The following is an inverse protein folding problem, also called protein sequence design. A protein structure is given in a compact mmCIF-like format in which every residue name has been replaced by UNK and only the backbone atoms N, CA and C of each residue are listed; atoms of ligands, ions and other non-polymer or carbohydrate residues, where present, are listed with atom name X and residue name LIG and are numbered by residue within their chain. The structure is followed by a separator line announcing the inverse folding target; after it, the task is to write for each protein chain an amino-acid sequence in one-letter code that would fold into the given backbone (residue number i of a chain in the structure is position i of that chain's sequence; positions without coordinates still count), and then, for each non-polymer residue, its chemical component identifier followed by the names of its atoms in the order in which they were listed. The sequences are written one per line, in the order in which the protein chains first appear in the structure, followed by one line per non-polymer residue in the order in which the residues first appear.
data_IF_275198072712
#
_entry.id   IF_275198072712
#
_cell.length_a   1.000
_cell.length_b   1.000
_cell.length_c   1.000
_cell.angle_alpha   90.00
_cell.angle_beta   90.00
_cell.angle_gamma   90.00
#
_symmetry.space_group_name_H-M   'P 1'
#
loop_
_entity.id
_entity.type
_entity.pdbx_description
1 polymer ?
#
# COMPACT_ATOMS: atom_id res chain seq x y z
N UNK A 1 3.13 4.34 -7.17
CA UNK A 1 1.95 3.73 -6.98
C UNK A 1 1.28 4.72 -5.93
N UNK A 2 -0.19 4.93 -5.53
CA UNK A 2 -0.25 5.90 -4.32
C UNK A 2 -1.32 4.70 -3.34
N UNK A 3 0.02 5.28 -2.52
CA UNK A 3 -0.36 3.98 -1.31
C UNK A 3 -1.46 4.53 -0.42
N UNK A 4 -1.88 5.71 -0.66
CA UNK A 4 -2.87 6.73 0.36
C UNK A 4 -4.07 6.02 -0.25
N UNK A 5 -4.44 5.35 -1.44
CA UNK A 5 -5.32 5.50 -1.99
C UNK A 5 -4.99 4.12 -2.87
N UNK A 6 -4.56 3.27 -2.76
CA UNK A 6 -4.43 2.07 -3.80
C UNK A 6 -5.36 1.96 -4.26
N UNK A 7 -6.80 1.38 -3.78
CA UNK A 7 -7.87 0.87 -5.09
C UNK A 7 -8.20 2.01 -5.83
N UNK A 8 -7.89 3.25 -5.51
CA UNK A 8 -8.63 4.26 -6.50
C UNK A 8 -7.57 4.76 -7.76
N UNK A 9 -6.29 4.21 -7.19
CA UNK A 9 -5.24 3.80 -8.31
C UNK A 9 -4.93 2.64 -9.23
N UNK A 10 -5.54 1.49 -8.59
CA UNK A 10 -5.98 0.66 -9.52
C UNK A 10 -6.85 0.30 -10.18
N UNK A 11 -8.07 1.18 -9.52
CA UNK A 11 -9.77 1.54 -10.14
C UNK A 11 -9.92 2.51 -10.57
N UNK A 12 -9.15 3.37 -12.01
CA UNK A 12 -9.31 4.63 -11.83
C UNK A 12 -10.81 5.36 -12.33
N UNK A 13 -11.93 6.43 -11.40
CA UNK A 13 -13.03 6.99 -11.81
C UNK A 13 -13.80 6.26 -10.40
N UNK A 14 -15.36 6.59 -10.78
CA UNK A 14 -16.05 5.86 -9.71
C UNK A 14 -15.97 4.88 -9.38
N UNK A 15 -15.43 3.48 -9.65
CA UNK A 15 -15.39 2.44 -9.57
C UNK A 15 -14.13 2.47 -8.17
N UNK A 16 -13.03 2.87 -8.54
CA UNK A 16 -12.14 2.53 -7.17
C UNK A 16 -12.61 3.58 -5.84
N UNK A 17 -13.03 4.99 -6.20
CA UNK A 17 -13.09 5.55 -4.77
C UNK A 17 -14.55 4.70 -4.20
N UNK A 18 -15.70 4.30 -4.51
CA UNK A 18 -16.65 2.96 -4.22
C UNK A 18 -15.97 2.19 -3.91
N UNK A 19 -15.41 1.12 -4.33
CA UNK A 19 -14.65 0.33 -3.48
C UNK A 19 -13.44 1.04 -2.48
N UNK A 20 -13.27 2.13 -2.46
CA UNK A 20 -12.66 2.60 -1.21
C UNK A 20 -13.17 2.89 0.34
N UNK A 21 -14.48 3.54 -0.29
CA UNK A 21 -15.57 3.93 0.72
C UNK A 21 -16.35 2.28 1.23
N UNK A 22 -16.50 1.47 0.37
CA UNK A 22 -17.01 0.46 0.84
C UNK A 22 -16.22 -0.67 1.02
N UNK A 23 -15.10 -0.73 1.20
CA UNK A 23 -14.31 -1.68 2.15
C UNK A 23 -14.31 -1.01 3.50
N UNK A 24 -14.04 0.16 3.50
CA UNK A 24 -13.84 1.08 5.10
C UNK A 24 -15.22 1.09 5.81
N UNK A 25 -16.41 0.90 5.08
CA UNK A 25 -17.22 0.78 5.41
C UNK A 25 -17.50 -0.49 5.99
N UNK A 26 -16.96 -2.22 5.36
CA UNK A 26 -17.17 -3.01 5.68
C UNK A 26 -16.17 -3.01 6.84
N UNK A 27 -15.18 -2.52 7.33
CA UNK A 27 -14.39 -2.97 8.30
C UNK A 27 -14.50 -2.10 9.85
N UNK A 28 -15.88 -1.29 9.50
CA UNK A 28 -15.82 -0.58 10.41
C UNK A 28 -17.62 -1.40 11.31
N UNK A 29 -18.29 -1.84 10.11
CA UNK A 29 -19.64 -2.26 10.16
C UNK A 29 -20.12 -3.03 9.21
N UNK A 30 -20.08 -4.42 8.72
CA UNK A 30 -20.23 -4.70 7.26
C UNK A 30 -21.70 -5.65 7.21
N UNK A 31 -22.81 -5.32 8.33
CA UNK A 31 -23.94 -5.70 8.64
C UNK A 31 -25.08 -4.35 8.44
N UNK A 32 -24.65 -3.18 9.23
CA UNK A 32 -25.12 -2.08 8.31
C UNK A 32 -25.17 -1.67 7.39
N UNK A 33 -26.77 -1.78 6.53
CA UNK A 33 -27.02 -0.56 5.26
C UNK A 33 -26.21 0.59 5.27
N UNK A 34 -25.76 1.05 4.32
CA UNK A 34 -25.14 2.09 3.86
C UNK A 34 -26.23 2.58 3.42
N UNK A 35 -27.00 3.77 3.87
CA UNK A 35 -26.98 5.06 3.26
C UNK A 35 -26.64 5.65 1.81
N UNK A 36 -27.29 6.12 0.67
CA UNK A 36 -26.70 6.44 -0.77
C UNK A 36 -26.09 8.08 -0.45
N UNK A 37 -26.78 8.91 0.17
CA UNK A 37 -26.30 9.87 0.64
C UNK A 37 -25.22 9.80 1.10
N UNK A 38 -24.61 9.23 2.61
CA UNK A 38 -23.26 8.77 2.86
C UNK A 38 -22.12 8.25 2.20
N UNK A 39 -22.73 7.48 0.64
CA UNK A 39 -21.76 6.91 0.21
C UNK A 39 -21.48 7.34 -0.96
N UNK A 40 -22.40 8.50 -1.47
CA UNK A 40 -22.08 9.88 -2.62
C UNK A 40 -20.95 10.59 -1.87
N UNK A 41 -21.31 10.70 -0.47
CA UNK A 41 -20.26 11.97 -0.04
C UNK A 41 -18.96 11.49 0.03
N UNK A 42 -19.04 9.61 1.06
CA UNK A 42 -17.99 8.99 1.44
C UNK A 42 -16.61 9.38 -0.05
N UNK A 43 -17.55 8.64 -1.20
CA UNK A 43 -16.83 8.41 -2.25
C UNK A 43 -16.59 9.58 -3.37
N UNK A 44 -17.06 10.68 -3.10
CA UNK A 44 -17.05 11.96 -3.94
C UNK A 44 -17.51 11.87 -5.03
N UNK A 45 -19.08 11.06 -5.33
CA UNK A 45 -19.38 10.60 -6.73
C UNK A 45 -20.52 11.11 -7.11
N UNK A 46 -21.19 11.12 -7.74
CA UNK A 46 -22.95 12.14 -8.20
C UNK A 46 -23.58 10.95 -8.09
N UNK A 47 -24.92 11.34 -7.57
CA UNK A 47 -25.67 9.66 -7.33
C UNK A 47 -26.06 8.97 -8.52
N UNK A 48 -25.57 9.78 -10.25
CA UNK A 48 -25.86 9.17 -11.45
C UNK A 48 -24.98 8.07 -11.47
N UNK A 49 -23.16 8.54 -11.32
CA UNK A 49 -22.30 7.61 -10.71
C UNK A 49 -22.26 6.67 -10.30
N UNK A 50 -23.04 6.97 -8.91
CA UNK A 50 -22.99 5.73 -7.55
C UNK A 50 -23.89 4.49 -8.51
N UNK A 51 -25.31 5.04 -8.61
CA UNK A 51 -26.12 3.86 -9.41
C UNK A 51 -25.60 3.34 -10.52
N UNK A 52 -24.97 3.88 -11.36
CA UNK A 52 -24.24 3.08 -12.26
C UNK A 52 -23.25 1.91 -11.77
N UNK A 53 -22.61 2.19 -10.97
CA UNK A 53 -21.78 1.36 -10.73
C UNK A 53 -21.89 0.36 -9.45
N UNK A 54 -22.72 0.74 -8.16
CA UNK A 54 -23.88 -0.11 -7.43
C UNK A 54 -24.56 -1.00 -8.47
N UNK A 55 -25.09 -1.05 -9.41
CA UNK A 55 -25.35 -2.16 -10.59
C UNK A 55 -24.31 -2.82 -10.64
N UNK A 56 -23.35 -2.60 -11.06
CA UNK A 56 -21.68 -3.45 -11.75
C UNK A 56 -21.82 -3.95 -10.84
N UNK A 57 -21.37 -3.87 -9.27
CA UNK A 57 -21.28 -4.28 -7.89
C UNK A 57 -22.18 -5.11 -7.61
N UNK A 58 -23.79 -5.04 -7.74
CA UNK A 58 -24.47 -6.42 -7.88
C UNK A 58 -24.31 -7.37 -8.42
N UNK A 59 -24.08 -7.00 -10.16
CA UNK A 59 -24.21 -8.35 -10.53
C UNK A 59 -22.58 -8.88 -10.28
N UNK A 60 -21.71 -8.20 -9.70
CA UNK A 60 -20.17 -9.00 -9.26
C UNK A 60 -20.55 -9.70 -7.97
N UNK A 61 -21.78 -9.31 -7.29
CA UNK A 61 -22.17 -10.30 -5.96
C UNK A 61 -21.78 -9.84 -4.57
N UNK A 62 -21.14 -8.37 -4.91
CA UNK A 62 -19.97 -7.83 -3.88
C UNK A 62 -21.17 -7.11 -2.82
N UNK A 63 -22.58 -6.88 -3.05
CA UNK A 63 -23.43 -6.37 -2.62
C UNK A 63 -24.99 -6.91 -3.19
N UNK A 64 -25.13 -6.86 -2.48
CA UNK A 64 -27.04 -7.31 -2.11
C UNK A 64 -27.99 -6.83 -3.27
N UNK A 65 -28.66 -7.56 -3.79
CA UNK A 65 -29.77 -7.22 -4.98
C UNK A 65 -30.83 -6.04 -4.30
N UNK A 66 -30.85 -4.88 -4.72
CA UNK A 66 -31.43 -3.61 -4.23
C UNK A 66 -32.47 -3.21 -5.45
N UNK A 67 -33.48 -2.42 -5.27
CA UNK A 67 -33.60 -1.28 -5.99
C UNK A 67 -33.10 0.10 -6.20
N UNK A 68 -33.57 1.01 -7.27
CA UNK A 68 -32.72 2.34 -6.83
C UNK A 68 -33.28 2.98 -5.88
N UNK A 69 -32.37 4.07 -5.23
CA UNK A 69 -32.96 4.77 -4.44
C UNK A 69 -32.39 3.59 -2.70
N UNK A 70 -32.34 2.63 -2.97
CA UNK A 70 -32.08 1.75 -1.23
C UNK A 70 -31.00 2.14 -1.24
N UNK A 71 -30.91 1.51 0.44
CA UNK A 71 -29.94 2.17 1.16
C UNK A 71 -28.73 0.32 0.43
N UNK A 72 -27.75 0.48 0.37
CA UNK A 72 -26.32 -0.72 0.30
C UNK A 72 -26.17 -1.76 1.14
N UNK A 73 -26.58 -2.72 1.09
CA UNK A 73 -26.21 -3.99 1.65
C UNK A 73 -25.06 -4.75 1.16
N UNK A 74 -24.13 -4.56 1.99
CA UNK A 74 -23.29 -5.58 1.48
C UNK A 74 -23.07 -7.12 1.31
N UNK A 75 -22.20 -8.01 0.55
CA UNK A 75 -22.21 -9.70 0.62
C UNK A 75 -21.15 -9.77 1.68
N UNK A 76 -21.12 -9.74 3.00
CA UNK A 76 -19.79 -9.75 3.71
C UNK A 76 -19.37 -11.18 3.28
N UNK A 77 -19.44 -12.01 3.35
CA UNK A 77 -18.79 -13.71 2.74
C UNK A 77 -18.12 -13.58 1.46
N UNK A 78 -18.36 -12.46 0.65
CA UNK A 78 -17.41 -12.36 -0.58
C UNK A 78 -16.14 -12.22 -1.08
N UNK A 79 -15.98 -13.18 -1.63
CA UNK A 79 -14.49 -13.95 -1.15
C UNK A 79 -13.79 -12.40 -1.73
N UNK A 80 -13.65 -11.73 -2.99
CA UNK A 80 -13.25 -10.46 -3.13
C UNK A 80 -13.02 -9.70 -2.19
N UNK A 81 -13.95 -9.45 -0.96
CA UNK A 81 -13.40 -8.22 0.31
C UNK A 81 -12.16 -8.53 0.28
N UNK A 82 -11.43 -9.77 0.75
CA UNK A 82 -10.32 -10.35 1.73
C UNK A 82 -8.94 -9.70 0.32
N UNK A 83 -9.28 -9.75 -0.46
CA UNK A 83 -8.39 -9.16 -1.69
C UNK A 83 -8.09 -7.92 -1.69
N UNK A 84 -9.53 -7.25 -1.85
CA UNK A 84 -10.03 -5.87 -1.76
C UNK A 84 -9.23 -5.08 -0.32
N UNK A 85 -9.50 -5.83 0.85
CA UNK A 85 -8.89 -4.88 2.12
C UNK A 85 -7.27 -5.14 2.04
N UNK A 86 -6.83 -6.24 1.86
CA UNK A 86 -5.41 -6.77 1.35
C UNK A 86 -4.59 -5.31 0.49
N UNK A 87 -5.54 -5.11 -0.31
CA UNK A 87 -4.96 -3.74 -1.23
C UNK A 87 -4.64 -2.69 -0.60
N UNK A 88 -6.22 -2.06 0.13
CA UNK A 88 -5.96 -0.74 0.93
C UNK A 88 -4.51 -0.72 2.31
N UNK A 89 -3.74 -2.08 2.26
CA UNK A 89 -3.43 -1.86 3.37
C UNK A 89 -1.69 -2.30 2.40
N UNK A 90 -1.83 -1.63 1.29
CA UNK A 90 0.02 -2.60 0.60
C UNK A 90 0.99 -2.35 0.96
N UNK A 91 0.73 -0.63 1.89
CA UNK A 91 1.88 -0.20 2.51
C UNK A 91 2.95 -1.21 3.51
N UNK A 92 1.95 -1.96 3.93
CA UNK A 92 2.17 -3.10 4.94
C UNK A 92 3.51 -3.93 4.31
N UNK A 93 3.06 -4.48 3.28
CA UNK A 93 3.89 -5.48 2.35
C UNK A 93 5.38 -4.94 1.85
N UNK A 94 5.45 -3.51 1.98
CA UNK A 94 6.87 -2.57 1.45
C UNK A 94 7.71 -3.65 2.01
N UNK A 95 7.65 -3.91 3.25
CA UNK A 95 8.85 -4.31 4.42
C UNK A 95 9.38 -6.01 3.91
N UNK A 96 8.23 -6.60 3.67
CA UNK A 96 8.26 -8.07 3.53
C UNK A 96 8.77 -8.13 2.37
N UNK A 97 8.35 -7.54 1.25
CA UNK A 97 9.30 -7.55 -0.07
C UNK A 97 10.27 -6.97 0.18
N UNK A 98 10.57 -6.12 0.69
CA UNK A 98 12.26 -5.92 1.13
C UNK A 98 13.22 -6.86 1.92
N UNK A 99 12.48 -7.60 2.60
CA UNK A 99 13.27 -8.85 3.08
C UNK A 99 13.12 -10.01 2.28
N UNK A 100 12.35 -10.31 1.52
CA UNK A 100 12.35 -11.08 0.41
C UNK A 100 13.44 -10.98 -0.88
N UNK A 101 13.28 -9.93 -1.30
CA UNK A 101 14.52 -9.76 -2.27
C UNK A 101 16.01 -9.40 -1.65
N UNK A 102 15.97 -8.96 -0.63
CA UNK A 102 17.64 -8.81 -0.45
C UNK A 102 18.21 -9.74 -0.36
N UNK A 103 18.05 -10.49 -0.29
CA UNK A 103 19.01 -11.57 -0.29
C UNK A 103 19.86 -12.47 -1.09
N UNK A 104 18.71 -11.57 -2.79
CA UNK A 104 19.25 -12.00 -3.27
C UNK A 104 20.15 -11.24 -4.13
N UNK A 105 20.51 -10.15 -3.32
CA UNK A 105 21.25 -8.70 -4.10
C UNK A 105 22.36 -8.49 -2.62
N UNK A 106 22.20 -8.78 -1.80
CA UNK A 106 22.94 -8.29 -0.65
C UNK A 106 23.74 -9.86 0.44
N UNK A 107 24.66 -9.89 -0.03
CA UNK A 107 26.04 -10.93 0.40
C UNK A 107 26.66 -10.22 0.98
N UNK A 108 27.21 -10.45 2.27
CA UNK A 108 26.38 -10.94 3.01
C UNK A 108 25.42 -9.40 3.87
N UNK A 109 24.58 -9.73 4.47
CA UNK A 109 23.46 -9.81 5.39
C UNK A 109 24.11 -7.80 5.11
N UNK A 110 23.27 -6.85 5.17
CA UNK A 110 23.37 -5.57 6.19
C UNK A 110 23.31 -5.52 7.50
N UNK A 111 24.16 -4.68 8.27
CA UNK A 111 24.12 -4.49 9.86
C UNK A 111 22.64 -4.19 10.03
N UNK A 112 22.58 -3.15 9.38
CA UNK A 112 21.83 -2.72 9.72
C UNK A 112 20.44 -1.94 8.21
N UNK A 113 18.70 -2.23 8.67
CA UNK A 113 18.50 -1.85 7.02
C UNK A 113 16.77 -1.31 8.07
N UNK A 114 16.63 0.01 7.19
CA UNK A 114 15.74 0.64 7.34
C UNK A 114 14.66 1.04 6.05
N UNK A 115 13.44 1.16 6.41
CA UNK A 115 12.74 1.81 5.16
C UNK A 115 11.98 3.09 6.04
N UNK A 116 12.42 4.05 5.25
CA UNK A 116 11.63 5.96 5.49
C UNK A 116 10.67 6.19 4.58
N UNK A 117 10.02 7.39 4.40
CA UNK A 117 9.29 8.14 3.57
C UNK A 117 7.85 7.53 3.75
N UNK A 118 7.19 8.41 2.53
CA UNK A 118 5.63 8.69 2.66
C UNK A 118 5.14 6.75 2.19
N UNK A 119 6.08 6.11 1.59
CA UNK A 119 5.37 4.88 1.22
C UNK A 119 5.43 3.73 2.02
N UNK A 120 6.59 3.70 2.59
CA UNK A 120 6.04 2.91 4.20
C UNK A 120 5.28 3.16 5.05
N UNK A 121 4.96 4.30 5.09
CA UNK A 121 3.64 5.29 6.47
C UNK A 121 2.53 5.06 5.42
N UNK A 122 2.27 4.66 4.14
CA UNK A 122 1.17 4.27 3.34
C UNK A 122 0.22 5.67 3.32
N UNK A 123 1.48 6.86 2.81
CA UNK A 123 0.76 8.66 2.56
C UNK A 123 0.93 8.88 1.84
N UNK A 124 1.74 7.69 0.96
CA UNK A 124 2.44 8.79 -0.24
C UNK A 124 0.76 8.46 -1.52
N UNK A 125 1.24 9.59 -2.21
CA UNK A 125 -0.40 9.74 -3.35
C UNK A 125 0.19 9.82 -4.39
N UNK A 126 1.40 10.38 -4.52
CA UNK A 126 2.16 10.26 -6.15
C UNK A 126 3.34 9.24 -6.05
N UNK A 127 3.85 9.09 -7.30
CA UNK A 127 4.60 7.72 -7.77
C UNK A 127 6.23 8.13 -7.49
N UNK A 128 5.87 9.65 -7.33
CA UNK A 128 7.90 10.69 -7.27
C UNK A 128 7.96 10.35 -5.43
N UNK A 129 7.23 10.14 -4.73
CA UNK A 129 7.05 10.62 -3.36
C UNK A 129 8.23 8.52 -3.22
N UNK A 130 9.40 8.79 -2.54
CA UNK A 130 10.02 8.43 -2.44
C UNK A 130 9.91 7.03 -1.52
N UNK A 131 11.00 6.50 -1.43
CA UNK A 131 11.12 5.01 -0.41
C UNK A 131 12.39 5.09 -0.15
N UNK A 132 12.76 5.56 0.92
CA UNK A 132 14.36 5.49 1.58
C UNK A 132 14.71 4.33 2.12
N UNK A 133 15.67 3.49 1.75
CA UNK A 133 16.55 2.28 2.50
C UNK A 133 17.79 3.13 3.34
N UNK A 134 17.84 2.98 3.91
CA UNK A 134 18.70 3.24 5.49
C UNK A 134 19.53 2.06 5.49
N UNK A 135 21.02 1.83 4.76
CA UNK A 135 21.71 0.82 5.17
C UNK A 135 22.81 0.86 6.12
N UNK A 136 23.49 0.09 6.67
CA UNK A 136 24.29 -0.07 7.26
C UNK A 136 25.49 -1.18 6.48
N UNK A 137 26.37 -0.88 5.85
CA UNK A 137 27.45 -2.03 5.06
C UNK A 137 27.65 -2.75 6.70
N UNK A 138 28.05 -3.90 6.23
CA UNK A 138 28.66 -5.11 6.87
C UNK A 138 30.14 -4.92 7.07
N UNK A 139 30.62 -5.04 7.91
CA UNK A 139 31.85 -4.61 8.76
C UNK A 139 32.97 -5.95 7.25
N UNK A 140 32.58 -6.79 6.67
CA UNK A 140 34.02 -7.89 5.89
C UNK A 140 33.01 -7.91 4.53
N UNK A 141 31.83 -6.88 4.67
CA UNK A 141 31.33 -6.90 3.14
C UNK A 141 32.07 -6.69 1.58
N UNK A 142 32.02 -7.28 0.70
CA UNK A 142 32.93 -7.15 -0.52
C UNK A 142 32.86 -6.00 -0.82
N UNK A 143 33.78 -5.22 -2.00
CA UNK A 143 34.44 -4.13 -2.50
C UNK A 143 32.81 -3.21 -3.17
N UNK A 144 32.04 -4.48 -3.97
CA UNK A 144 31.26 -4.66 -4.90
C UNK A 144 30.05 -4.72 -4.19
N UNK A 145 29.35 -4.44 -2.51
CA UNK A 145 28.37 -4.46 -1.87
C UNK A 145 27.45 -3.73 -2.21
N UNK A 146 28.06 -2.00 -2.59
CA UNK A 146 27.51 -0.85 -3.26
C UNK A 146 26.43 -1.22 -4.48
N UNK A 147 26.81 -1.92 -5.39
CA UNK A 147 26.38 -2.51 -6.60
C UNK A 147 24.95 -3.39 -6.20
N UNK A 148 25.51 -4.44 -5.43
CA UNK A 148 24.49 -4.83 -5.22
C UNK A 148 23.30 -4.21 -3.82
N UNK A 149 23.48 -2.86 -3.39
CA UNK A 149 22.35 -2.15 -2.86
C UNK A 149 21.69 -1.06 -4.39
N UNK A 150 22.22 -1.00 -5.08
CA UNK A 150 22.18 -0.47 -6.27
C UNK A 150 21.15 -1.15 -7.51
N UNK A 151 21.04 -2.19 -7.08
CA UNK A 151 20.67 -3.32 -7.98
C UNK A 151 19.51 -3.67 -7.15
N UNK A 152 19.05 -3.90 -5.97
CA UNK A 152 18.20 -4.11 -4.94
C UNK A 152 16.97 -2.74 -5.12
N UNK A 153 17.56 -1.41 -4.96
CA UNK A 153 17.51 -0.20 -5.22
C UNK A 153 16.16 -0.22 -6.76
N UNK A 154 17.11 -0.88 -7.34
CA UNK A 154 16.16 -0.55 -9.19
C UNK A 154 14.95 -1.93 -8.90
N UNK A 155 15.65 -2.78 -8.13
CA UNK A 155 14.79 -3.60 -8.26
C UNK A 155 13.46 -3.59 -7.58
N UNK A 156 13.27 -2.92 -6.71
CA UNK A 156 12.33 -2.34 -5.68
C UNK A 156 11.73 -1.20 -6.24
N UNK A 157 12.05 -0.31 -6.98
CA UNK A 157 11.51 0.85 -7.76
C UNK A 157 10.66 -0.01 -8.60
N UNK A 158 10.85 -0.63 -9.31
CA UNK A 158 10.26 -1.51 -10.69
C UNK A 158 8.64 -2.36 -9.70
N UNK A 159 9.14 -2.76 -8.60
CA UNK A 159 8.35 -3.68 -8.07
C UNK A 159 6.98 -2.90 -7.23
N UNK A 160 7.36 -1.42 -6.94
CA UNK A 160 6.85 -0.46 -6.05
C UNK A 160 5.69 0.32 -7.12
N UNK A 161 6.95 0.70 -7.88
CA UNK A 161 6.07 1.96 -9.02
C UNK A 161 6.04 3.23 -8.56
N UNK A 162 7.43 3.37 -7.29
CA UNK A 162 7.59 4.28 -6.72
C UNK A 162 9.34 4.53 -6.74
N UNK A 163 9.49 5.73 -6.65
CA UNK A 163 11.02 5.91 -6.81
C UNK A 163 11.58 5.43 -5.19
N UNK A 164 12.52 4.56 -5.40
CA UNK A 164 13.49 4.12 -4.42
C UNK A 164 14.55 4.38 -4.44
N UNK A 165 15.22 4.94 -3.12
CA UNK A 165 16.68 5.58 -3.04
C UNK A 165 17.06 4.76 -1.72
N UNK A 166 18.71 4.66 -1.52
CA UNK A 166 19.29 4.44 -0.52
C UNK A 166 20.13 5.61 -0.51
N UNK A 167 20.34 5.28 1.48
CA UNK A 167 21.64 5.96 2.25
C UNK A 167 22.15 5.24 2.60
N UNK A 168 23.63 5.48 2.97
CA UNK A 168 24.49 5.25 3.47
C UNK A 168 24.81 5.48 4.82
N UNK A 169 24.79 4.68 5.98
CA UNK A 169 25.10 5.24 7.24
C UNK A 169 26.07 4.09 7.54
N UNK A 170 27.36 5.16 8.80
CA UNK A 170 28.45 4.65 9.15
C UNK A 170 28.29 3.34 10.02
N UNK A 171 27.32 3.68 10.86
CA UNK A 171 26.72 2.91 12.08
C UNK A 171 25.46 2.78 12.29
N UNK A 172 24.73 1.80 13.66
CA UNK A 172 23.62 1.98 13.64
C UNK A 172 22.94 3.00 14.12
N UNK A 173 23.43 3.51 15.51
CA UNK A 173 23.51 5.05 15.86
C UNK A 173 23.01 5.85 14.65
N UNK A 174 23.73 6.66 13.16
CA UNK A 174 23.32 6.95 12.26
C UNK A 174 22.57 6.78 11.62
N UNK A 175 21.99 5.60 11.57
CA UNK A 175 21.30 5.08 10.33
C UNK A 175 19.81 5.09 11.48
N UNK A 176 19.38 5.35 12.48
CA UNK A 176 18.79 5.21 13.03
C UNK A 176 18.24 6.66 13.64
N UNK A 177 19.42 7.47 13.45
CA UNK A 177 18.69 8.53 13.40
C UNK A 177 18.49 9.71 12.17
N UNK A 178 18.81 8.54 10.81
CA UNK A 178 18.49 9.18 10.06
C UNK A 178 17.29 8.98 9.53
N UNK A 179 16.79 7.43 10.22
CA UNK A 179 15.50 6.78 9.50
C UNK A 179 14.33 7.54 9.96
N UNK A 180 14.55 8.19 11.48
CA UNK A 180 13.87 8.64 12.27
C UNK A 180 12.22 8.49 12.39
N UNK A 181 11.02 9.17 13.28
CA UNK A 181 10.17 8.39 14.00
C UNK A 181 9.24 7.82 12.95
N UNK A 182 9.02 6.91 12.74
CA UNK A 182 7.69 6.01 11.58
C UNK A 182 8.59 5.34 10.78
N UNK A 183 9.80 4.88 10.86
CA UNK A 183 10.68 4.09 9.88
C UNK A 183 10.35 2.83 10.41
N UNK A 184 10.63 2.11 9.26
CA UNK A 184 10.13 0.42 9.54
C UNK A 184 11.33 -0.21 9.08
N UNK A 185 12.11 -1.15 10.92
CA UNK A 185 13.36 -1.78 10.53
C UNK A 185 13.24 -3.37 10.03
N UNK A 186 14.17 -3.32 8.94
CA UNK A 186 13.91 -4.84 8.35
C UNK A 186 15.56 -5.37 8.80
N UNK A 187 16.44 -5.14 9.15
CA UNK A 187 17.24 -5.63 9.46
C UNK A 187 17.94 -5.27 10.82
N UNK A 188 18.61 -5.90 12.16
CA UNK A 188 17.87 -6.62 12.33
C UNK A 188 16.25 -7.14 12.51
N UNK A 189 15.69 -8.15 12.67
CA UNK A 189 14.00 -8.24 12.60
C UNK A 189 13.66 -8.22 14.30
#
# INVERSE_FOLDING_TARGET
MNFRSPLSALFPGTSGRLLTALVGHRSLDAVRPLPLDELSDTAAVTPAQLETALFRLGLLGLIAPRRSGEAVRLVPGHIAWNALHQLTHLHRRVADTVREQMPAHLHPAPEYLALSGAVVQGTATHPAEVLELIVVRPADGPVDWEDGVAALVARLSRALGNVVVHRSARDTREAEAMAGAGAVRVVPA
#
